data_IF_573186953503
#
_entry.id   IF_573186953503
#
_cell.length_a   1.000
_cell.length_b   1.000
_cell.length_c   1.000
_cell.angle_alpha   90.00
_cell.angle_beta   90.00
_cell.angle_gamma   90.00
#
_symmetry.space_group_name_H-M   'P 1'
#
loop_
_entity.id
_entity.type
_entity.pdbx_description
1 polymer ?
#
# COMPACT_ATOMS: atom_id res chain seq x y z
N UNK A 1 -11.10 6.92 -26.13
CA UNK A 1 -10.11 5.47 -25.96
C UNK A 1 -8.35 6.14 -26.76
N UNK A 2 -7.69 6.44 -25.67
CA UNK A 2 -6.17 6.58 -26.08
C UNK A 2 -5.29 5.26 -25.75
N UNK A 3 -4.99 4.92 -26.93
CA UNK A 3 -3.81 3.55 -26.44
C UNK A 3 -3.16 3.52 -25.77
N UNK A 4 -2.61 3.31 -24.96
CA UNK A 4 -1.51 3.31 -23.84
C UNK A 4 0.03 3.17 -25.06
N UNK A 5 -0.24 2.73 -26.24
CA UNK A 5 0.66 3.04 -27.38
C UNK A 5 0.91 4.23 -27.50
N UNK A 6 0.03 4.90 -27.74
CA UNK A 6 0.19 6.55 -28.39
C UNK A 6 1.14 7.40 -26.89
N UNK A 7 0.93 6.85 -25.94
CA UNK A 7 1.59 7.55 -24.46
C UNK A 7 3.37 6.77 -24.55
N UNK A 8 3.44 5.37 -25.07
CA UNK A 8 4.67 4.91 -25.29
C UNK A 8 5.67 5.84 -26.17
N UNK A 9 4.82 5.90 -27.54
CA UNK A 9 5.64 6.56 -28.67
C UNK A 9 6.00 8.35 -28.22
N UNK A 10 5.26 8.86 -27.88
CA UNK A 10 5.55 10.54 -26.87
C UNK A 10 6.81 10.61 -26.23
N UNK A 11 7.75 9.51 -25.60
CA UNK A 11 8.69 9.45 -24.64
C UNK A 11 9.94 8.95 -25.48
N UNK A 12 9.44 8.60 -26.85
CA UNK A 12 10.92 8.42 -27.59
C UNK A 12 11.31 9.68 -28.62
N UNK A 13 10.42 10.49 -28.53
CA UNK A 13 10.52 11.75 -29.20
C UNK A 13 11.20 12.81 -29.71
N UNK A 14 11.49 12.70 -27.94
CA UNK A 14 11.95 14.30 -27.39
C UNK A 14 13.82 13.55 -26.67
N UNK A 15 14.63 13.27 -27.75
CA UNK A 15 16.16 13.19 -27.23
C UNK A 15 16.71 13.13 -29.01
N UNK A 16 16.25 14.25 -29.78
CA UNK A 16 17.96 14.45 -30.68
C UNK A 16 17.58 15.89 -31.68
N UNK A 17 18.64 16.50 -30.97
CA UNK A 17 19.15 17.40 -32.18
C UNK A 17 20.45 17.94 -31.48
N UNK A 18 21.22 17.90 -32.29
CA UNK A 18 23.16 18.38 -32.28
C UNK A 18 23.66 17.71 -31.18
N UNK A 19 25.07 16.79 -31.53
CA UNK A 19 26.25 16.69 -33.02
C UNK A 19 26.59 15.88 -32.75
N UNK A 20 27.23 15.06 -34.31
CA UNK A 20 28.12 14.05 -34.52
C UNK A 20 29.62 14.93 -34.44
N UNK A 21 30.51 13.69 -34.66
CA UNK A 21 31.12 12.66 -34.31
C UNK A 21 31.98 11.95 -34.31
N UNK A 22 32.83 11.07 -33.47
CA UNK A 22 33.92 10.59 -33.45
C UNK A 22 34.01 9.03 -33.49
N UNK A 23 35.02 8.29 -34.28
CA UNK A 23 34.95 7.21 -35.04
C UNK A 23 35.51 5.84 -33.83
N UNK A 24 34.96 4.89 -34.13
CA UNK A 24 36.22 3.55 -34.37
C UNK A 24 35.48 2.55 -33.21
N UNK A 25 35.21 1.51 -33.99
CA UNK A 25 35.40 -0.56 -33.24
C UNK A 25 36.61 -0.88 -33.78
N UNK A 26 36.98 -2.06 -33.74
CA UNK A 26 36.65 -2.97 -31.96
C UNK A 26 37.49 -3.54 -31.53
N UNK A 27 37.76 -4.17 -30.40
CA UNK A 27 38.49 -4.98 -30.29
C UNK A 27 38.07 -6.14 -29.42
N UNK A 28 37.86 -7.86 -29.82
CA UNK A 28 37.51 -9.09 -29.66
C UNK A 28 37.87 -9.67 -28.45
N UNK A 29 36.84 -9.99 -27.07
CA UNK A 29 37.17 -10.80 -26.17
C UNK A 29 36.52 -12.10 -26.56
N UNK A 30 37.27 -13.25 -26.81
CA UNK A 30 36.86 -14.39 -26.61
C UNK A 30 36.82 -15.01 -25.72
N UNK A 31 36.59 -16.41 -25.70
CA UNK A 31 37.06 -17.48 -24.27
C UNK A 31 36.00 -17.70 -23.15
N UNK A 32 34.81 -18.94 -23.44
CA UNK A 32 34.14 -19.76 -22.65
C UNK A 32 35.27 -20.47 -22.03
N UNK A 33 35.35 -21.48 -20.97
CA UNK A 33 35.52 -22.60 -20.91
C UNK A 33 35.51 -22.61 -19.04
N UNK A 34 34.44 -23.62 -18.90
CA UNK A 34 34.23 -25.06 -18.28
C UNK A 34 35.13 -25.06 -16.95
N UNK A 35 34.76 -25.53 -15.70
CA UNK A 35 35.29 -26.46 -15.13
C UNK A 35 33.99 -27.26 -14.41
N UNK A 36 34.24 -28.51 -14.90
CA UNK A 36 33.57 -29.51 -13.89
C UNK A 36 33.66 -29.68 -12.31
N UNK A 37 31.91 -30.50 -12.21
CA UNK A 37 31.74 -30.71 -11.05
C UNK A 37 31.67 -32.26 -11.42
N UNK A 38 32.77 -32.75 -10.58
CA UNK A 38 32.66 -34.42 -10.06
C UNK A 38 31.85 -34.80 -8.77
N UNK A 39 30.83 -35.72 -9.43
CA UNK A 39 29.55 -36.81 -7.79
C UNK A 39 30.52 -37.45 -7.77
N UNK A 40 30.58 -38.09 -6.26
CA UNK A 40 29.81 -39.34 -6.08
C UNK A 40 29.29 -39.73 -4.30
N UNK A 41 27.96 -40.26 -4.56
CA UNK A 41 27.61 -41.48 -3.35
C UNK A 41 27.57 -40.71 -2.54
N UNK A 42 26.06 -41.04 -1.58
CA UNK A 42 25.20 -41.99 -0.91
C UNK A 42 25.87 -42.57 0.53
N UNK A 43 25.12 -42.78 1.50
CA UNK A 43 24.39 -43.88 2.20
C UNK A 43 23.73 -43.37 3.04
N UNK A 44 22.13 -43.88 3.13
CA UNK A 44 21.68 -44.35 4.27
C UNK A 44 20.95 -43.73 5.53
N UNK A 45 19.56 -44.13 5.81
CA UNK A 45 18.82 -44.03 6.93
C UNK A 45 19.38 -43.68 8.48
N UNK A 46 18.36 -43.02 9.53
CA UNK A 46 17.11 -43.45 9.26
C UNK A 46 16.35 -42.81 10.62
N UNK A 47 14.83 -42.77 10.71
CA UNK A 47 13.49 -42.09 11.54
C UNK A 47 14.43 -41.55 12.58
N UNK A 48 12.93 -40.35 12.83
CA UNK A 48 12.17 -40.19 14.48
C UNK A 48 11.69 -38.95 14.16
N UNK A 49 10.11 -38.85 13.89
CA UNK A 49 9.08 -37.85 14.53
C UNK A 49 9.72 -37.31 15.89
N UNK A 50 10.64 -36.27 16.32
CA UNK A 50 10.71 -35.49 17.34
C UNK A 50 9.65 -34.24 17.47
N UNK A 51 8.91 -33.93 18.47
CA UNK A 51 8.36 -32.45 18.46
C UNK A 51 9.09 -31.64 19.33
N UNK A 52 9.89 -30.67 19.21
CA UNK A 52 10.91 -29.89 19.62
C UNK A 52 9.78 -28.57 20.08
N UNK A 53 9.94 -28.59 20.99
CA UNK A 53 9.58 -27.69 21.90
C UNK A 53 10.06 -26.23 21.76
N UNK A 54 9.66 -25.30 21.65
CA UNK A 54 10.42 -23.75 21.23
C UNK A 54 10.16 -23.20 22.65
N UNK A 55 12.15 -24.09 22.91
CA UNK A 55 12.96 -22.90 24.04
C UNK A 55 12.72 -21.41 23.85
N UNK A 56 12.33 -20.72 24.09
CA UNK A 56 12.40 -19.21 24.07
C UNK A 56 13.93 -19.03 24.69
N UNK A 57 14.85 -18.65 23.94
CA UNK A 57 15.99 -17.94 24.88
C UNK A 57 15.57 -16.53 24.83
N UNK A 58 16.23 -16.47 25.99
CA UNK A 58 16.21 -15.48 27.04
C UNK A 58 17.05 -14.65 26.57
N UNK A 59 16.97 -13.29 26.06
CA UNK A 59 17.64 -12.43 25.30
C UNK A 59 18.66 -11.78 26.41
N UNK A 60 20.16 -11.61 26.55
CA UNK A 60 20.96 -11.48 27.32
C UNK A 60 20.41 -10.30 28.33
N UNK A 61 20.43 -10.20 29.80
CA UNK A 61 20.45 -9.36 30.27
C UNK A 61 22.01 -8.47 30.42
N UNK A 62 21.60 -7.38 29.85
CA UNK A 62 22.91 -6.97 29.92
C UNK A 62 23.17 -6.12 31.19
N UNK A 63 24.40 -6.96 32.17
CA UNK A 63 24.14 -6.55 33.42
C UNK A 63 25.63 -5.22 33.60
N UNK A 64 24.83 -4.34 34.19
CA UNK A 64 25.43 -2.67 34.18
C UNK A 64 26.69 -3.00 35.06
N UNK A 65 27.81 -2.01 35.07
CA UNK A 65 29.12 -2.13 35.32
C UNK A 65 29.15 -0.31 35.58
N UNK A 66 28.75 0.06 37.30
CA UNK A 66 28.72 1.64 36.69
C UNK A 66 30.16 2.09 37.01
N UNK A 67 30.56 2.92 36.24
CA UNK A 67 31.56 3.60 35.85
C UNK A 67 31.08 5.48 36.58
N UNK A 68 32.46 5.97 36.88
CA UNK A 68 31.95 7.46 37.83
C UNK A 68 32.04 8.17 36.93
N UNK A 69 30.65 8.81 36.28
CA UNK A 69 29.77 10.05 36.19
C UNK A 69 28.72 9.82 35.35
N UNK A 70 27.79 8.56 36.01
CA UNK A 70 26.70 8.80 35.04
C UNK A 70 26.07 9.87 35.22
N UNK A 71 25.99 10.49 34.03
CA UNK A 71 25.28 11.27 33.56
C UNK A 71 23.57 10.97 33.73
N UNK A 72 23.30 11.49 34.86
CA UNK A 72 21.82 12.09 35.55
C UNK A 72 21.10 12.57 34.65
N UNK A 73 19.79 11.45 33.71
CA UNK A 73 18.83 12.46 33.09
C UNK A 73 17.93 13.70 34.42
N UNK A 74 17.55 14.66 33.87
CA UNK A 74 17.02 15.72 34.40
C UNK A 74 15.58 15.35 34.82
N UNK A 75 14.83 15.18 35.91
CA UNK A 75 13.61 14.90 36.41
C UNK A 75 12.64 15.14 35.12
N UNK A 76 12.49 15.83 33.88
CA UNK A 76 11.59 15.88 32.86
C UNK A 76 11.76 14.52 32.23
N UNK A 77 13.04 14.20 32.02
CA UNK A 77 12.80 13.11 31.39
C UNK A 77 12.46 11.49 31.96
N UNK A 78 12.39 11.94 32.94
CA UNK A 78 12.09 10.74 33.84
C UNK A 78 10.37 10.52 34.03
N UNK A 79 9.93 11.96 34.66
CA UNK A 79 8.52 12.13 33.91
C UNK A 79 7.66 11.32 32.86
N UNK A 80 8.26 11.79 31.34
CA UNK A 80 8.04 11.61 30.26
C UNK A 80 8.43 9.97 30.05
N UNK A 81 9.13 9.19 31.29
CA UNK A 81 9.33 7.75 30.92
C UNK A 81 10.35 7.28 30.05
N UNK A 82 11.53 8.43 30.01
CA UNK A 82 12.47 8.33 29.23
C UNK A 82 13.43 7.86 30.00
N UNK A 83 14.67 7.23 29.69
CA UNK A 83 15.99 6.70 30.18
C UNK A 83 16.84 6.68 29.16
N UNK A 84 18.12 6.77 29.65
CA UNK A 84 19.71 6.99 29.15
C UNK A 84 19.59 5.64 28.53
N UNK A 85 20.22 4.89 27.13
CA UNK A 85 20.61 3.83 26.62
C UNK A 85 21.70 4.11 26.28
N UNK A 86 22.87 3.07 26.53
CA UNK A 86 24.44 2.78 25.93
C UNK A 86 24.19 2.03 25.31
N UNK A 87 24.96 2.63 24.23
CA UNK A 87 25.88 0.97 22.94
C UNK A 87 27.41 1.42 23.48
N UNK A 88 28.07 0.28 22.13
CA UNK A 88 30.06 0.77 22.19
C UNK A 88 30.08 1.67 21.51
N UNK A 89 28.91 2.58 20.89
CA UNK A 89 28.84 4.00 20.02
C UNK A 89 28.20 5.38 20.51
N UNK A 90 28.33 5.09 22.26
CA UNK A 90 27.82 6.10 23.11
C UNK A 90 26.38 6.19 23.30
N UNK A 91 26.06 6.89 23.69
CA UNK A 91 24.24 7.18 24.72
C UNK A 91 23.53 7.68 23.43
N UNK A 92 22.05 7.77 23.68
CA UNK A 92 20.92 8.31 23.35
C UNK A 92 19.79 7.88 24.21
N UNK A 93 18.66 8.55 23.93
CA UNK A 93 17.68 8.89 24.81
C UNK A 93 16.46 7.68 24.34
N UNK A 94 15.96 7.18 25.29
CA UNK A 94 14.95 6.13 25.15
C UNK A 94 13.60 6.11 25.76
N UNK A 95 12.60 5.77 25.38
CA UNK A 95 11.03 5.48 25.48
C UNK A 95 10.75 4.13 25.39
N UNK A 96 10.09 3.76 26.26
CA UNK A 96 9.25 2.49 26.31
C UNK A 96 7.87 2.37 26.73
N UNK A 97 7.03 2.11 25.86
CA UNK A 97 5.83 2.00 26.64
C UNK A 97 4.95 0.26 26.32
N UNK A 98 3.93 -0.28 27.30
CA UNK A 98 3.94 -1.48 26.87
C UNK A 98 1.98 -1.78 27.00
N UNK A 99 1.50 -1.96 26.29
CA UNK A 99 0.36 -2.69 26.08
C UNK A 99 0.24 -3.97 26.57
N UNK A 100 -0.99 -4.46 27.31
CA UNK A 100 -1.35 -5.57 27.01
C UNK A 100 -2.24 -5.97 25.70
N UNK A 101 -1.78 -7.27 24.71
CA UNK A 101 -2.35 -7.43 23.90
C UNK A 101 -3.96 -7.51 23.96
N UNK A 102 -4.44 -7.12 25.15
CA UNK A 102 -6.67 -7.43 25.45
C UNK A 102 -6.81 -5.61 24.86
N UNK A 103 -5.59 -4.83 25.16
CA UNK A 103 -5.93 -3.58 25.26
C UNK A 103 -6.19 -3.12 23.61
N UNK A 104 -7.42 -2.45 23.61
CA UNK A 104 -8.49 -1.71 22.69
C UNK A 104 -8.37 -0.27 22.04
N UNK A 105 -7.64 -0.22 20.95
CA UNK A 105 -7.32 1.05 20.38
C UNK A 105 -8.08 1.35 18.73
N UNK A 106 -8.99 2.17 19.21
CA UNK A 106 -10.52 2.47 18.09
C UNK A 106 -11.81 1.03 18.58
N UNK A 107 -11.13 0.49 17.40
CA UNK A 107 -12.62 -0.95 17.12
C UNK A 107 -11.13 -2.16 17.40
N UNK A 108 -10.63 -2.25 16.92
CA UNK A 108 -9.74 -3.52 17.14
C UNK A 108 -8.81 -3.49 18.85
N UNK A 109 -8.45 -4.95 18.86
CA UNK A 109 -8.12 -5.20 20.13
C UNK A 109 -6.54 -5.72 19.53
N UNK A 110 -5.26 -5.43 19.91
CA UNK A 110 -4.03 -5.70 19.81
C UNK A 110 -3.87 -7.49 19.49
N UNK A 111 -4.74 -8.28 20.46
CA UNK A 111 -4.45 -9.76 20.15
C UNK A 111 -5.37 -10.16 18.66
N UNK A 112 -5.96 -9.29 18.14
CA UNK A 112 -6.31 -9.52 17.00
C UNK A 112 -5.33 -9.82 15.81
N UNK A 113 -3.98 -9.33 16.30
CA UNK A 113 -3.08 -9.53 15.59
C UNK A 113 -2.41 -10.87 14.90
N UNK A 114 -2.83 -11.92 15.85
CA UNK A 114 -2.80 -13.50 15.89
C UNK A 114 -3.73 -14.13 14.72
N UNK A 115 -4.87 -13.32 14.88
CA UNK A 115 -5.98 -13.80 13.87
C UNK A 115 -5.96 -13.42 12.63
N UNK A 116 -5.07 -12.27 12.61
CA UNK A 116 -4.81 -11.55 11.32
C UNK A 116 -4.06 -11.99 10.33
N UNK A 117 -2.98 -11.79 10.56
CA UNK A 117 -1.49 -12.21 10.33
C UNK A 117 -1.46 -13.30 9.24
N UNK A 118 -2.57 -14.69 9.00
CA UNK A 118 -2.75 -15.25 7.69
C UNK A 118 -3.15 -14.11 7.04
N UNK A 119 -3.73 -12.92 6.99
CA UNK A 119 -4.21 -12.64 5.66
C UNK A 119 -3.03 -11.75 5.07
N UNK A 120 -2.09 -10.58 6.37
CA UNK A 120 -1.00 -10.41 6.02
C UNK A 120 -0.05 -11.28 5.02
N UNK A 121 -0.06 -12.29 5.44
CA UNK A 121 0.73 -12.99 4.73
C UNK A 121 0.99 -12.64 2.78
N UNK A 122 -0.05 -12.53 2.55
CA UNK A 122 -0.17 -12.15 1.26
C UNK A 122 0.09 -11.34 0.67
N UNK A 123 0.83 -10.04 1.24
CA UNK A 123 1.60 -9.22 0.89
C UNK A 123 2.89 -9.24 0.35
N UNK A 124 2.96 -10.45 0.54
CA UNK A 124 4.52 -11.20 0.36
C UNK A 124 4.20 -11.40 -1.18
N UNK A 125 3.02 -12.35 -1.45
CA UNK A 125 2.80 -13.08 -2.88
C UNK A 125 2.03 -11.64 -3.29
N UNK A 126 1.94 -10.72 -3.37
CA UNK A 126 1.98 -9.91 -4.29
C UNK A 126 3.37 -9.39 -4.41
N UNK A 127 4.21 -9.05 -3.55
CA UNK A 127 5.56 -8.15 -3.80
C UNK A 127 6.17 -9.18 -4.83
N UNK A 128 5.70 -10.22 -4.90
CA UNK A 128 6.46 -11.96 -5.70
C UNK A 128 5.91 -11.95 -6.85
N UNK A 129 4.29 -11.58 -6.79
CA UNK A 129 3.78 -11.49 -7.86
C UNK A 129 3.78 -10.24 -9.22
N UNK A 130 3.79 -9.43 -8.64
CA UNK A 130 4.42 -7.67 -8.57
C UNK A 130 5.55 -8.10 -9.48
N UNK A 131 6.54 -8.29 -8.76
CA UNK A 131 8.08 -8.44 -9.14
C UNK A 131 8.24 -9.26 -10.21
N UNK A 132 7.39 -10.50 -10.76
CA UNK A 132 7.28 -10.93 -12.17
C UNK A 132 6.20 -10.76 -12.86
N UNK A 133 5.88 -9.28 -12.67
CA UNK A 133 5.00 -8.52 -14.15
C UNK A 133 3.36 -9.00 -13.94
N UNK A 134 3.44 -10.05 -12.76
CA UNK A 134 1.51 -10.47 -12.49
C UNK A 134 0.92 -8.94 -12.50
N UNK A 135 -0.11 -9.31 -12.48
CA UNK A 135 -1.30 -7.89 -12.16
C UNK A 135 -2.57 -8.09 -10.57
N UNK A 136 -2.22 -9.52 -10.49
CA UNK A 136 -3.05 -10.31 -9.27
C UNK A 136 -2.12 -11.26 -8.60
N UNK A 137 -2.30 -11.35 -7.62
CA UNK A 137 -1.90 -13.07 -6.57
C UNK A 137 -2.65 -13.66 -7.73
N UNK A 138 -2.17 -15.51 -8.06
CA UNK A 138 -3.24 -16.26 -8.04
C UNK A 138 -4.00 -17.06 -6.96
N UNK A 139 -4.73 -17.16 -7.16
CA UNK A 139 -5.55 -17.74 -6.22
C UNK A 139 -5.43 -19.26 -5.65
N UNK A 140 -5.37 -19.39 -3.83
CA UNK A 140 -5.07 -20.86 -3.62
C UNK A 140 -3.89 -20.41 -3.89
N UNK A 141 -2.48 -19.98 -3.92
CA UNK A 141 -1.03 -20.19 -3.72
C UNK A 141 -1.20 -20.08 -2.45
N UNK A 142 -0.22 -21.20 -2.46
CA UNK A 142 0.21 -21.49 -0.41
C UNK A 142 1.17 -19.88 0.40
N UNK A 143 0.82 -20.11 1.47
CA UNK A 143 0.67 -18.79 2.01
C UNK A 143 2.39 -19.11 3.15
N UNK A 144 3.06 -18.63 3.43
CA UNK A 144 3.83 -18.95 4.36
C UNK A 144 3.82 -18.41 5.55
N UNK A 145 3.82 -19.16 6.73
CA UNK A 145 3.35 -18.83 8.01
C UNK A 145 4.05 -17.33 8.62
N UNK A 146 3.21 -16.50 9.22
CA UNK A 146 3.67 -14.62 9.58
C UNK A 146 3.20 -15.09 10.95
N UNK A 147 4.59 -14.86 11.84
CA UNK A 147 4.49 -14.90 13.47
C UNK A 147 4.28 -13.13 13.57
N UNK A 148 3.40 -13.31 14.36
CA UNK A 148 3.42 -11.66 14.84
C UNK A 148 4.26 -11.00 15.53
N UNK A 149 4.96 -11.84 16.11
CA UNK A 149 6.36 -11.48 17.19
C UNK A 149 7.79 -11.45 16.01
N UNK A 150 7.78 -11.42 14.77
CA UNK A 150 8.57 -11.22 13.57
C UNK A 150 8.09 -10.18 12.83
N UNK A 151 7.19 -9.60 13.24
CA UNK A 151 6.66 -8.29 12.62
C UNK A 151 6.98 -6.81 13.27
N UNK A 152 8.11 -5.72 12.89
CA UNK A 152 8.73 -4.61 13.04
C UNK A 152 7.40 -3.83 13.06
N UNK A 153 6.14 -2.60 13.71
CA UNK A 153 6.02 -2.00 13.41
C UNK A 153 7.48 -0.13 13.07
N UNK A 154 7.10 0.31 12.23
CA UNK A 154 8.29 1.35 12.24
C UNK A 154 7.80 2.86 11.62
N UNK A 155 8.21 3.92 12.14
CA UNK A 155 8.10 5.55 11.75
C UNK A 155 9.31 6.09 12.32
N UNK A 156 9.60 7.01 11.49
CA UNK A 156 10.26 8.07 11.46
C UNK A 156 10.35 9.69 12.33
N UNK A 157 10.79 10.23 12.74
CA UNK A 157 10.65 11.93 12.89
C UNK A 157 11.92 12.05 12.98
N UNK A 158 11.83 13.22 11.66
CA UNK A 158 12.81 13.30 11.07
C UNK A 158 12.99 15.15 10.99
N UNK A 159 14.20 15.98 11.08
CA UNK A 159 14.46 17.23 10.69
C UNK A 159 13.89 18.06 9.91
N UNK A 160 12.75 17.11 8.53
CA UNK A 160 12.70 17.93 7.44
C UNK A 160 12.33 16.78 6.87
N UNK A 161 11.06 17.15 5.78
CA UNK A 161 10.23 15.92 4.93
C UNK A 161 10.67 15.64 3.66
N UNK A 162 11.94 16.00 3.28
CA UNK A 162 12.98 15.12 2.34
C UNK A 162 14.08 14.10 2.84
N UNK A 163 14.03 13.49 1.13
CA UNK A 163 15.14 12.28 1.86
C UNK A 163 16.83 12.49 1.68
N UNK A 164 17.09 13.65 1.58
CA UNK A 164 18.09 14.03 1.31
C UNK A 164 18.73 14.06 2.87
N UNK A 165 20.34 13.77 2.59
CA UNK A 165 21.72 14.06 2.97
C UNK A 165 20.96 14.59 4.67
N UNK A 166 20.54 15.97 4.31
CA UNK A 166 20.28 16.71 5.54
C UNK A 166 19.47 16.32 6.16
N UNK A 167 18.55 15.30 6.31
CA UNK A 167 17.42 14.95 6.72
C UNK A 167 17.80 13.75 8.03
N UNK A 168 17.43 14.15 9.44
CA UNK A 168 18.13 13.19 10.27
C UNK A 168 16.85 12.77 11.18
N UNK A 169 17.05 12.07 11.16
CA UNK A 169 15.70 11.10 11.84
C UNK A 169 16.19 11.28 13.52
N UNK A 170 15.46 11.87 14.46
CA UNK A 170 15.79 12.52 15.31
C UNK A 170 14.75 11.42 16.66
N UNK A 171 13.77 11.34 15.81
CA UNK A 171 13.16 9.93 16.50
C UNK A 171 13.02 8.78 15.69
N UNK A 172 12.91 7.63 16.22
CA UNK A 172 13.02 6.17 15.33
C UNK A 172 11.63 5.52 16.14
N UNK A 173 10.81 5.41 16.31
CA UNK A 173 9.88 5.00 16.54
C UNK A 173 9.67 3.53 16.34
N UNK A 174 9.69 2.19 17.03
CA UNK A 174 9.34 0.86 16.96
C UNK A 174 8.05 0.43 17.86
N UNK A 175 7.39 -0.27 16.93
CA UNK A 175 6.20 -1.26 17.39
C UNK A 175 6.39 -2.50 17.61
N UNK A 176 6.06 -4.21 18.32
CA UNK A 176 6.33 -5.44 18.51
C UNK A 176 5.69 -5.79 19.64
N UNK A 177 5.76 -6.95 19.06
CA UNK A 177 5.30 -8.10 20.00
C UNK A 177 6.42 -8.67 20.90
N UNK A 178 6.16 -8.53 22.43
CA UNK A 178 6.98 -9.25 23.18
C UNK A 178 6.34 -10.27 24.35
N UNK A 179 6.18 -11.71 24.28
CA UNK A 179 5.17 -12.27 24.97
C UNK A 179 3.86 -12.08 24.92
N UNK A 180 3.10 -11.16 26.10
CA UNK A 180 1.80 -11.08 26.19
C UNK A 180 1.14 -9.86 25.89
N UNK A 181 2.67 -8.62 25.67
CA UNK A 181 1.98 -7.48 25.49
C UNK A 181 2.82 -6.74 24.25
N UNK A 182 2.08 -5.75 23.54
CA UNK A 182 2.83 -4.71 22.45
C UNK A 182 3.54 -3.72 23.01
N UNK A 183 5.09 -3.46 22.94
CA UNK A 183 5.90 -2.99 23.01
C UNK A 183 5.96 -1.64 22.00
N UNK A 184 5.53 -0.53 22.32
CA UNK A 184 6.34 0.78 21.86
C UNK A 184 7.57 1.64 22.32
N UNK A 185 9.07 0.92 21.30
CA UNK A 185 10.29 1.79 21.82
C UNK A 185 10.28 2.93 20.82
N UNK A 186 10.86 4.04 21.51
CA UNK A 186 11.36 5.60 20.68
C UNK A 186 12.27 5.63 21.17
N UNK A 187 13.80 5.69 19.92
CA UNK A 187 14.30 6.31 20.22
C UNK A 187 15.20 8.11 20.28
N UNK A 188 15.77 8.57 20.88
CA UNK A 188 15.57 10.00 20.61
C UNK A 188 16.66 10.30 20.53
N UNK A 189 17.44 10.88 20.12
CA UNK A 189 18.93 11.80 19.83
C UNK A 189 18.75 13.06 20.34
N UNK A 190 19.59 13.52 21.55
CA UNK A 190 19.65 14.72 22.36
C UNK A 190 20.17 15.62 21.12
N UNK A 191 21.19 15.15 20.45
CA UNK A 191 22.18 15.79 19.35
C UNK A 191 22.71 14.97 18.21
N UNK A 192 23.14 15.22 17.42
CA UNK A 192 23.41 14.37 15.98
C UNK A 192 24.41 13.43 16.26
N UNK A 193 25.26 13.96 17.50
CA UNK A 193 26.27 13.26 17.62
C UNK A 193 26.16 11.73 18.45
N UNK A 194 24.79 11.46 18.65
CA UNK A 194 23.79 10.24 19.62
C UNK A 194 23.19 9.25 18.10
N UNK A 195 23.37 10.16 16.62
CA UNK A 195 22.77 9.15 16.08
C UNK A 195 23.65 7.69 15.48
N UNK A 196 24.75 7.80 16.19
CA UNK A 196 25.65 6.39 15.63
C UNK A 196 25.29 5.73 16.60
N UNK A 197 24.84 5.75 17.96
CA UNK A 197 24.71 5.19 19.00
C UNK A 197 23.27 4.69 18.90
N UNK A 198 22.35 5.20 18.41
CA UNK A 198 21.05 5.06 18.23
C UNK A 198 21.19 3.95 17.13
N UNK A 199 22.02 4.07 15.48
CA UNK A 199 21.69 3.50 14.84
C UNK A 199 22.29 2.18 14.99
N UNK A 200 23.35 1.85 15.81
CA UNK A 200 24.14 0.85 16.72
C UNK A 200 22.85 -0.09 17.05
N UNK A 201 21.93 0.27 18.22
CA UNK A 201 20.97 -0.09 18.98
C UNK A 201 20.16 -0.62 17.65
N UNK A 202 20.01 0.06 16.81
CA UNK A 202 19.22 -0.32 15.91
C UNK A 202 19.18 -1.86 15.03
N UNK A 203 20.40 -1.76 14.34
CA UNK A 203 20.80 -2.56 13.84
C UNK A 203 20.82 -3.96 14.32
N UNK A 204 21.12 -3.95 15.53
CA UNK A 204 21.58 -5.10 16.78
C UNK A 204 19.81 -5.63 16.74
N UNK A 205 18.82 -5.10 16.79
CA UNK A 205 17.38 -5.17 16.96
C UNK A 205 16.88 -5.81 15.33
N UNK A 206 16.97 -5.34 14.27
CA UNK A 206 16.31 -5.55 13.19
C UNK A 206 16.53 -7.01 12.85
N UNK A 207 17.36 -7.63 12.89
CA UNK A 207 17.73 -8.79 12.33
C UNK A 207 16.62 -9.78 13.54
N UNK A 208 15.85 -9.67 14.38
CA UNK A 208 14.81 -10.21 15.27
C UNK A 208 14.13 -10.54 14.42
N UNK A 209 13.43 -9.84 13.38
CA UNK A 209 12.33 -9.63 12.36
C UNK A 209 12.37 -9.41 10.87
N UNK A 210 11.37 -10.50 10.55
CA UNK A 210 11.13 -10.60 8.93
C UNK A 210 10.29 -9.88 8.21
N UNK A 211 9.10 -9.26 8.89
CA UNK A 211 8.40 -8.25 8.62
C UNK A 211 8.56 -7.15 8.78
N UNK A 212 8.71 -5.82 7.97
CA UNK A 212 8.41 -4.51 8.17
C UNK A 212 7.14 -3.65 8.19
N UNK A 213 6.64 -3.43 8.95
CA UNK A 213 5.02 -2.72 8.66
C UNK A 213 5.52 -1.51 9.10
N UNK A 214 5.14 -0.56 7.81
CA UNK A 214 5.23 1.03 8.05
C UNK A 214 3.97 1.38 6.85
N UNK A 215 3.47 2.84 7.41
CA UNK A 215 2.73 3.82 6.96
C UNK A 215 3.58 4.89 5.97
N UNK A 216 3.58 4.18 4.34
CA UNK A 216 4.37 4.98 3.45
C UNK A 216 6.06 5.22 3.48
N UNK A 217 6.43 4.14 4.72
CA UNK A 217 7.67 3.77 4.72
C UNK A 217 8.67 3.09 3.62
N UNK A 218 8.17 2.58 2.50
CA UNK A 218 8.44 2.37 1.49
C UNK A 218 9.22 3.27 0.58
N UNK A 219 8.55 4.58 0.52
CA UNK A 219 9.18 5.64 -0.10
C UNK A 219 9.58 6.55 0.48
N UNK A 220 9.65 7.08 1.76
CA UNK A 220 10.27 7.42 2.95
C UNK A 220 11.00 7.09 4.04
N UNK A 221 10.32 6.67 5.15
CA UNK A 221 11.24 6.42 5.94
C UNK A 221 12.46 5.26 6.40
N UNK A 222 11.90 4.61 5.46
CA UNK A 222 13.16 3.06 5.12
C UNK A 222 14.23 3.75 4.07
N UNK A 223 13.71 4.67 3.02
CA UNK A 223 15.30 5.24 2.30
C UNK A 223 15.85 6.18 3.42
N UNK A 224 15.52 7.13 3.82
CA UNK A 224 15.96 8.07 4.90
C UNK A 224 16.90 7.15 5.84
N UNK A 225 16.25 6.07 6.67
CA UNK A 225 17.10 5.53 7.97
C UNK A 225 18.26 4.75 6.91
N UNK A 226 18.22 3.81 5.56
CA UNK A 226 19.08 3.58 4.59
C UNK A 226 20.00 4.21 5.01
N UNK A 227 19.91 5.50 4.13
CA UNK A 227 20.82 6.70 3.70
C UNK A 227 21.61 6.89 4.84
N UNK A 228 21.33 6.64 5.76
CA UNK A 228 21.87 6.89 7.49
C UNK A 228 22.62 6.23 7.82
N UNK A 229 22.70 4.72 7.75
CA UNK A 229 23.01 3.77 8.19
C UNK A 229 24.72 4.03 7.31
N UNK A 230 24.65 4.23 5.76
CA UNK A 230 25.37 4.14 5.01
C UNK A 230 26.16 5.48 5.38
N UNK A 231 26.23 6.58 5.73
CA UNK A 231 26.81 7.57 6.03
C UNK A 231 27.25 7.71 7.24
N UNK A 232 26.97 7.01 8.58
CA UNK A 232 27.62 6.57 9.73
C UNK A 232 27.96 5.14 9.50
N UNK A 233 28.31 4.78 8.48
CA UNK A 233 29.52 3.53 8.29
C UNK A 233 29.18 2.33 8.58
N UNK A 234 28.04 1.71 8.47
CA UNK A 234 26.91 0.98 8.53
C UNK A 234 26.78 -0.14 7.42
N UNK A 235 28.02 -0.23 6.31
CA UNK A 235 28.04 -0.39 5.01
C UNK A 235 27.99 -1.67 4.57
N UNK A 236 27.94 -2.30 5.33
CA UNK A 236 27.93 -3.79 5.41
C UNK A 236 26.65 -4.82 6.35
N UNK A 237 25.90 -3.72 6.47
CA UNK A 237 24.54 -4.06 7.22
C UNK A 237 23.67 -4.23 5.80
N UNK A 238 23.26 -6.06 6.59
CA UNK A 238 22.15 -6.21 5.46
C UNK A 238 20.78 -6.47 6.18
N UNK A 239 19.54 -6.30 6.24
CA UNK A 239 18.51 -6.65 6.18
C UNK A 239 17.40 -6.32 5.08
N UNK A 240 16.46 -7.28 4.88
CA UNK A 240 15.65 -7.84 3.61
C UNK A 240 14.41 -8.26 4.10
N UNK A 241 13.38 -7.06 4.89
CA UNK A 241 12.28 -7.77 5.19
C UNK A 241 11.17 -7.28 4.00
N UNK A 242 10.03 -8.55 4.47
CA UNK A 242 8.92 -8.43 3.77
C UNK A 242 8.33 -7.05 3.92
N UNK A 243 8.50 -6.01 2.76
CA UNK A 243 7.63 -4.73 3.87
C UNK A 243 5.99 -4.54 2.98
N UNK A 244 5.07 -4.69 4.25
CA UNK A 244 4.15 -4.50 4.36
C UNK A 244 3.69 -2.67 4.95
N UNK A 245 3.54 -2.25 3.57
CA UNK A 245 3.47 -0.49 3.53
C UNK A 245 1.61 -0.35 3.13
N UNK A 246 1.13 0.07 4.39
CA UNK A 246 -0.57 0.36 4.55
C UNK A 246 -0.90 1.24 4.08
N UNK A 247 -0.12 2.07 3.23
CA UNK A 247 -0.41 3.45 2.26
C UNK A 247 -1.30 3.11 1.01
N UNK A 248 -0.13 1.97 0.55
CA UNK A 248 -1.02 1.77 -0.66
C UNK A 248 -2.61 0.50 -0.91
N UNK A 249 -2.47 -0.52 0.16
CA UNK A 249 -4.03 -0.60 0.55
C UNK A 249 -4.66 0.30 0.55
N UNK A 250 -4.79 1.57 1.92
CA UNK A 250 -5.32 2.27 1.98
C UNK A 250 -5.79 3.04 0.72
N UNK A 251 -4.79 3.74 0.19
CA UNK A 251 -5.40 4.51 -1.30
C UNK A 251 -6.28 3.76 -2.30
N UNK A 252 -5.48 2.30 -2.36
CA UNK A 252 -6.29 1.28 -3.17
C UNK A 252 -8.24 1.41 -2.87
N UNK A 253 -8.39 1.32 -1.47
CA UNK A 253 -9.71 0.78 -0.94
C UNK A 253 -10.30 2.18 -1.42
N UNK A 254 -9.84 3.82 -0.44
CA UNK A 254 -10.03 4.76 0.53
C UNK A 254 -9.87 5.94 -0.50
N UNK A 255 -9.42 6.24 -1.53
CA UNK A 255 -8.93 7.14 -2.18
C UNK A 255 -10.16 8.15 -2.63
N UNK A 256 -10.79 7.53 -2.81
CA UNK A 256 -12.09 8.47 -3.45
C UNK A 256 -13.53 8.39 -2.18
N UNK A 257 -13.59 7.93 -1.11
CA UNK A 257 -14.49 7.93 -0.48
C UNK A 257 -14.03 8.99 0.93
N UNK A 258 -12.52 8.76 1.43
CA UNK A 258 -12.13 10.13 2.15
C UNK A 258 -11.67 11.32 1.70
N UNK A 259 -11.70 12.43 2.48
CA UNK A 259 -10.73 13.34 2.05
C UNK A 259 -9.58 13.18 2.24
N UNK A 260 -8.72 12.61 2.77
CA UNK A 260 -7.33 12.20 2.85
C UNK A 260 -7.01 10.85 3.20
N UNK A 261 -6.30 10.22 2.68
CA UNK A 261 -6.02 9.39 3.19
C UNK A 261 -4.57 9.13 3.76
N UNK A 262 -4.14 10.13 5.14
CA UNK A 262 -2.93 10.34 5.97
C UNK A 262 -3.54 9.54 7.16
N UNK A 263 -2.84 9.11 7.57
CA UNK A 263 -3.15 7.76 8.72
C UNK A 263 -3.86 8.58 10.14
N UNK A 264 -3.93 9.62 9.86
CA UNK A 264 -5.04 10.47 11.25
C UNK A 264 -6.28 10.44 10.44
N UNK A 265 -6.59 10.40 9.63
CA UNK A 265 -8.04 10.18 8.71
C UNK A 265 -8.30 9.06 8.24
N UNK A 266 -7.73 8.14 8.62
CA UNK A 266 -8.27 6.37 8.06
C UNK A 266 -8.52 6.39 9.84
N UNK A 267 -7.74 6.56 10.75
CA UNK A 267 -8.09 6.52 12.21
C UNK A 267 -9.20 6.70 12.91
N UNK A 268 -9.63 7.75 12.43
CA UNK A 268 -10.76 8.29 12.37
C UNK A 268 -12.08 8.10 11.76
N UNK A 269 -11.69 8.08 10.30
CA UNK A 269 -13.22 7.01 9.72
C UNK A 269 -13.23 6.10 9.37
N UNK A 270 -12.00 4.96 9.80
CA UNK A 270 -12.22 3.49 9.39
C UNK A 270 -11.71 2.93 10.51
N UNK A 271 -11.17 3.62 11.64
CA UNK A 271 -10.42 2.37 12.87
C UNK A 271 -11.30 3.26 13.87
N UNK A 272 -11.90 3.99 13.98
CA UNK A 272 -12.96 4.78 15.05
C UNK A 272 -11.83 5.52 16.06
N UNK A 273 -10.59 5.57 15.58
CA UNK A 273 -9.76 6.76 16.88
C UNK A 273 -9.78 7.97 17.01
N UNK A 274 -9.96 8.78 17.66
CA UNK A 274 -10.09 9.39 18.15
C UNK A 274 -8.53 10.39 18.58
N UNK A 275 -7.56 11.14 18.40
CA UNK A 275 -6.67 11.81 18.74
C UNK A 275 -7.22 12.99 19.21
N UNK A 276 -6.68 13.03 20.58
CA UNK A 276 -6.85 13.88 22.00
C UNK A 276 -5.69 14.95 22.39
N UNK A 277 -5.82 16.42 21.94
CA UNK A 277 -4.65 17.21 22.69
C UNK A 277 -3.26 16.63 21.35
N UNK A 278 -3.56 16.14 20.04
CA UNK A 278 -2.02 15.30 19.48
C UNK A 278 -1.69 16.63 18.83
N UNK A 279 -0.12 16.80 18.56
CA UNK A 279 1.08 17.09 18.40
C UNK A 279 0.30 17.47 16.61
N UNK A 280 0.49 18.28 15.69
CA UNK A 280 0.57 17.93 14.35
C UNK A 280 2.01 17.58 13.88
N UNK A 281 1.79 16.56 13.27
CA UNK A 281 3.16 15.74 12.80
C UNK A 281 4.08 16.56 11.87
N UNK A 282 3.50 17.39 11.30
CA UNK A 282 4.36 19.02 10.06
C UNK A 282 4.98 19.93 11.74
N UNK A 283 4.43 19.70 13.00
CA UNK A 283 5.44 20.19 13.61
C UNK A 283 6.58 19.40 14.47
N UNK A 284 6.51 18.20 14.15
CA UNK A 284 7.45 17.18 15.05
C UNK A 284 9.00 17.99 15.02
N UNK A 285 9.14 18.60 13.57
CA UNK A 285 10.91 19.15 13.41
C UNK A 285 10.63 20.36 14.47
N UNK A 286 9.84 21.40 14.09
CA UNK A 286 9.95 22.62 14.89
C UNK A 286 10.00 22.52 16.58
N UNK A 287 9.32 21.80 16.82
CA UNK A 287 9.51 21.13 18.22
C UNK A 287 10.32 20.55 18.63
N UNK A 288 11.28 19.39 17.97
CA UNK A 288 12.66 19.68 17.96
C UNK A 288 13.75 20.28 17.80
N UNK A 289 13.54 21.44 16.55
CA UNK A 289 14.55 22.65 17.17
C UNK A 289 14.31 23.57 18.56
N UNK A 290 13.29 23.83 18.87
CA UNK A 290 12.94 24.76 20.04
C UNK A 290 13.57 24.06 21.11
N UNK A 291 13.21 22.38 21.12
CA UNK A 291 14.22 22.11 21.91
C UNK A 291 15.93 22.02 21.96
N UNK A 292 16.25 21.67 20.72
CA UNK A 292 18.01 22.00 20.92
C UNK A 292 18.17 23.17 20.77
N UNK A 293 17.20 24.44 21.56
CA UNK A 293 17.95 25.85 21.11
C UNK A 293 17.75 26.28 22.72
N UNK A 294 16.39 25.39 23.14
CA UNK A 294 16.10 26.12 25.04
C UNK A 294 16.75 25.02 25.94
N UNK A 295 16.94 23.50 25.25
CA UNK A 295 17.28 22.38 26.04
C UNK A 295 15.70 22.40 27.42
N UNK A 296 14.55 22.33 26.88
CA UNK A 296 13.72 22.61 27.57
C UNK A 296 12.78 21.02 26.85
N UNK A 297 12.46 19.44 27.69
CA UNK A 297 12.36 18.69 27.11
C UNK A 297 10.60 18.73 27.31
N UNK A 298 10.16 19.34 27.81
CA UNK A 298 8.86 19.16 27.56
C UNK A 298 8.02 19.28 26.50
N UNK A 299 8.22 20.49 25.58
CA UNK A 299 7.67 19.73 24.50
C UNK A 299 7.42 18.79 23.62
N UNK A 300 8.41 18.10 23.90
CA UNK A 300 8.54 16.41 23.12
C UNK A 300 8.04 15.80 23.32
N UNK A 301 7.30 15.80 24.64
CA UNK A 301 6.20 14.65 25.15
C UNK A 301 4.94 14.31 24.50
N UNK A 302 4.94 15.47 23.40
CA UNK A 302 4.09 15.63 22.46
C UNK A 302 4.04 14.88 21.19
N UNK A 303 5.65 14.98 20.98
CA UNK A 303 6.02 13.60 19.88
C UNK A 303 6.13 12.77 20.15
N UNK A 304 6.65 12.33 21.34
CA UNK A 304 6.47 11.26 21.45
C UNK A 304 5.36 9.89 21.89
N UNK A 305 4.01 11.33 22.11
CA UNK A 305 2.77 10.83 22.22
C UNK A 305 2.06 10.35 20.86
N UNK A 306 2.54 11.41 20.23
CA UNK A 306 2.19 11.42 18.41
C UNK A 306 2.89 10.19 17.78
N UNK A 307 3.93 9.98 17.98
CA UNK A 307 4.64 8.80 17.68
C UNK A 307 4.52 7.39 18.16
N UNK A 308 3.65 7.72 19.13
CA UNK A 308 3.21 6.44 19.92
C UNK A 308 1.69 6.00 19.27
N UNK A 309 1.15 6.63 19.19
CA UNK A 309 -0.40 7.14 18.24
C UNK A 309 0.08 6.14 17.45
N UNK A 310 0.77 6.56 16.36
CA UNK A 310 1.34 6.00 15.17
C UNK A 310 1.23 4.44 15.24
N UNK A 311 2.15 4.58 16.10
CA UNK A 311 2.36 3.12 16.17
C UNK A 311 1.55 1.68 16.73
N UNK A 312 0.80 2.49 17.32
CA UNK A 312 -0.47 1.59 17.78
C UNK A 312 -1.38 1.36 16.77
N UNK A 313 -1.93 2.52 16.05
CA UNK A 313 -2.91 2.99 14.88
C UNK A 313 -1.94 2.14 13.67
N UNK A 314 -0.89 1.75 13.23
CA UNK A 314 -0.37 0.72 11.96
C UNK A 314 -0.38 -0.46 12.50
N UNK A 315 0.04 -1.15 13.88
CA UNK A 315 -0.78 -2.46 14.32
C UNK A 315 -2.42 -2.35 13.91
N UNK A 316 -3.27 -2.11 14.72
CA UNK A 316 -4.66 -2.17 14.47
C UNK A 316 -5.12 -1.80 12.84
N UNK A 317 -4.45 -1.00 12.07
CA UNK A 317 -4.51 -0.83 10.27
C UNK A 317 -4.02 -2.37 9.39
N UNK A 318 -3.08 -2.96 10.23
CA UNK A 318 -2.58 -3.88 9.91
C UNK A 318 -3.59 -5.29 10.30
N UNK A 319 -4.06 -5.19 11.38
CA UNK A 319 -5.12 -5.99 11.23
C UNK A 319 -6.28 -5.82 10.53
N UNK A 320 -6.57 -4.60 10.90
CA UNK A 320 -7.78 -4.33 9.41
C UNK A 320 -7.35 -4.98 8.21
N UNK A 321 -6.55 -4.69 7.49
CA UNK A 321 -6.38 -5.75 6.26
C UNK A 321 -6.08 -6.88 6.32
N UNK A 322 -5.36 -7.73 7.53
CA UNK A 322 -5.66 -8.67 7.53
C UNK A 322 -6.68 -9.41 7.82
N UNK A 323 -7.89 -8.84 8.45
CA UNK A 323 -9.17 -9.71 8.45
C UNK A 323 -9.56 -9.28 7.11
N UNK A 324 -9.52 -8.42 6.41
CA UNK A 324 -10.08 -8.04 5.09
C UNK A 324 -9.61 -9.29 4.05
N UNK A 325 -8.39 -9.75 4.19
CA UNK A 325 -7.54 -10.58 3.46
C UNK A 325 -7.84 -12.21 3.95
N UNK A 326 -8.15 -12.30 5.09
CA UNK A 326 -8.53 -13.40 5.65
C UNK A 326 -10.04 -14.00 5.72
N UNK A 327 -10.60 -12.97 5.15
CA UNK A 327 -12.49 -13.36 4.44
C UNK A 327 -12.64 -12.98 5.82
N UNK A 328 -12.88 -12.29 6.69
CA UNK A 328 -13.47 -11.97 8.03
C UNK A 328 -14.11 -10.98 7.59
N UNK A 329 -14.58 -10.36 6.61
CA UNK A 329 -15.61 -9.18 5.96
C UNK A 329 -16.95 -9.25 6.40
N UNK A 330 -17.73 -8.78 6.71
CA UNK A 330 -19.21 -9.26 7.73
C UNK A 330 -18.76 -9.82 9.00
N UNK A 331 -17.64 -10.32 9.12
CA UNK A 331 -17.43 -10.42 10.38
C UNK A 331 -16.97 -9.81 11.65
N UNK A 332 -15.81 -9.78 11.48
CA UNK A 332 -14.51 -8.90 12.45
C UNK A 332 -14.35 -7.27 11.48
N UNK A 333 -14.85 -7.23 9.61
CA UNK A 333 -14.45 -5.93 9.27
C UNK A 333 -16.30 -5.43 8.88
N UNK A 334 -16.81 -4.81 9.08
CA UNK A 334 -18.00 -4.40 8.49
C UNK A 334 -17.84 -3.96 7.23
N UNK A 335 -18.82 -4.88 6.13
CA UNK A 335 -18.90 -4.25 4.56
C UNK A 335 -18.85 -2.72 4.60
N UNK A 336 -18.37 -2.06 3.82
CA UNK A 336 -18.21 -0.89 3.09
C UNK A 336 -19.73 -0.41 2.67
N UNK A 337 -19.79 0.45 3.45
CA UNK A 337 -21.91 1.31 3.38
C UNK A 337 -21.92 1.77 1.85
N UNK A 338 -20.75 2.69 1.32
CA UNK A 338 -20.78 3.30 -0.24
C UNK A 338 -20.21 2.15 -1.19
N UNK A 339 -20.86 2.56 -2.42
CA UNK A 339 -21.02 1.70 -3.71
C UNK A 339 -19.15 2.15 -4.09
N UNK A 340 -18.73 3.03 -3.91
CA UNK A 340 -17.28 3.33 -4.27
C UNK A 340 -16.45 2.45 -3.66
N UNK A 341 -16.53 2.51 -2.30
CA UNK A 341 -15.68 1.67 -1.23
C UNK A 341 -16.07 0.06 -1.52
N UNK A 342 -16.95 -0.31 -1.74
CA UNK A 342 -17.35 -1.56 -2.09
C UNK A 342 -16.66 -2.23 -3.07
N UNK A 343 -16.96 -1.43 -4.45
CA UNK A 343 -16.14 -1.98 -5.62
C UNK A 343 -14.66 -1.53 -5.57
N UNK A 344 -13.80 -0.72 -4.84
CA UNK A 344 -12.69 -0.62 -4.74
C UNK A 344 -11.90 -1.77 -3.46
N UNK A 345 -13.04 -1.88 -2.79
CA UNK A 345 -12.12 -3.22 -2.32
C UNK A 345 -12.37 -4.44 -2.89
N UNK A 346 -13.25 -4.51 -3.22
CA UNK A 346 -13.68 -6.05 -4.33
C UNK A 346 -12.24 -5.90 -5.71
N UNK A 347 -11.99 -5.13 -6.43
CA UNK A 347 -10.88 -5.05 -7.11
C UNK A 347 -9.68 -4.84 -6.13
N UNK A 348 -9.19 -4.38 -4.66
CA UNK A 348 -8.13 -5.10 -3.89
C UNK A 348 -7.74 -6.42 -3.46
N UNK A 349 -8.85 -6.89 -3.35
CA UNK A 349 -9.07 -8.53 -2.61
C UNK A 349 -8.73 -9.46 -4.21
N UNK A 350 -9.66 -9.06 -4.81
CA UNK A 350 -9.43 -10.11 -6.08
C UNK A 350 -7.80 -9.80 -7.03
N UNK A 351 -7.29 -8.48 -6.78
CA UNK A 351 -6.07 -8.19 -6.75
C UNK A 351 -4.82 -9.18 -5.99
N UNK A 352 -5.29 -9.06 -4.66
CA UNK A 352 -4.88 -10.02 -3.75
C UNK A 352 -4.92 -11.58 -3.60
N UNK A 353 -5.78 -11.53 -4.97
CA UNK A 353 -6.00 -13.31 -5.17
C UNK A 353 -7.06 -13.97 -3.86
N UNK A 354 -8.12 -13.04 -3.36
CA UNK A 354 -9.60 -13.13 -2.65
C UNK A 354 -10.17 -13.10 -3.39
N UNK A 355 -10.54 -13.92 -4.44
CA UNK A 355 -11.48 -14.07 -5.53
C UNK A 355 -12.97 -13.86 -4.80
N UNK A 356 -13.03 -14.70 -3.88
CA UNK A 356 -14.23 -15.16 -3.11
C UNK A 356 -14.95 -13.93 -2.45
N UNK A 357 -14.29 -13.29 -2.28
CA UNK A 357 -14.60 -12.01 -0.97
C UNK A 357 -14.55 -11.08 -2.08
N UNK A 358 -13.93 -10.69 -3.23
CA UNK A 358 -14.24 -10.07 -4.32
C UNK A 358 -15.71 -10.05 -5.04
N UNK A 359 -16.00 -11.33 -5.23
CA UNK A 359 -17.12 -11.33 -6.21
C UNK A 359 -18.06 -11.10 -4.98
N UNK A 360 -18.46 -11.50 -3.69
CA UNK A 360 -19.39 -11.38 -2.64
C UNK A 360 -19.50 -9.54 -2.87
N UNK A 361 -18.58 -9.04 -2.86
CA UNK A 361 -18.53 -6.95 -2.50
C UNK A 361 -19.47 -6.75 -4.30
N UNK A 362 -19.05 -7.94 -5.28
CA UNK A 362 -19.31 -7.14 -6.93
C UNK A 362 -20.70 -7.66 -6.48
N UNK A 363 -21.36 -8.76 -6.10
CA UNK A 363 -22.73 -8.92 -6.21
C UNK A 363 -23.58 -7.98 -5.22
N UNK A 364 -22.88 -7.65 -4.02
CA UNK A 364 -23.58 -6.69 -3.25
C UNK A 364 -23.83 -5.24 -4.05
N UNK A 365 -23.08 -4.88 -4.94
CA UNK A 365 -23.11 -3.42 -5.42
C UNK A 365 -24.01 -3.55 -6.97
N UNK A 366 -23.87 -4.79 -7.24
CA UNK A 366 -25.09 -4.73 -8.38
C UNK A 366 -26.55 -4.59 -8.09
N UNK A 367 -26.55 -4.83 -6.74
CA UNK A 367 -27.85 -4.94 -6.01
C UNK A 367 -28.08 -3.34 -5.13
N UNK A 368 -26.97 -2.22 -5.68
CA UNK A 368 -26.73 -1.14 -4.51
C UNK A 368 -27.69 0.06 -4.71
N UNK A 369 -28.47 0.22 -4.21
CA UNK A 369 -29.69 1.20 -5.02
C UNK A 369 -29.09 2.54 -5.11
N UNK A 370 -27.89 3.27 -4.42
CA UNK A 370 -26.89 3.89 -4.92
C UNK A 370 -26.03 3.84 -5.77
N UNK A 371 -26.20 3.04 -6.05
CA UNK A 371 -24.84 2.41 -7.07
C UNK A 371 -24.85 3.49 -8.35
N UNK A 372 -23.72 4.64 -8.15
CA UNK A 372 -23.57 5.48 -9.57
C UNK A 372 -23.55 4.71 -11.13
N UNK A 373 -23.81 5.37 -12.22
CA UNK A 373 -23.66 4.50 -13.48
C UNK A 373 -22.04 4.61 -13.48
N UNK A 374 -21.30 5.25 -12.95
CA UNK A 374 -19.48 5.26 -13.22
C UNK A 374 -19.18 4.17 -12.36
N UNK A 375 -20.23 3.77 -11.19
CA UNK A 375 -19.15 2.66 -10.48
C UNK A 375 -19.92 1.12 -11.22
N UNK A 376 -21.01 0.89 -11.61
CA UNK A 376 -21.35 -0.11 -12.48
C UNK A 376 -20.56 -0.22 -13.96
N UNK A 377 -20.52 0.64 -14.45
CA UNK A 377 -19.47 0.67 -15.61
C UNK A 377 -18.35 0.73 -15.44
N UNK A 378 -17.55 0.56 -14.05
CA UNK A 378 -16.32 0.33 -13.87
C UNK A 378 -16.08 -1.30 -13.51
N UNK A 379 -17.36 -1.71 -13.09
CA UNK A 379 -17.28 -2.94 -12.64
C UNK A 379 -17.74 -4.16 -13.85
N UNK A 380 -18.56 -3.35 -15.08
CA UNK A 380 -19.14 -3.87 -15.93
C UNK A 380 -17.53 -3.96 -17.10
N UNK A 381 -16.67 -2.94 -16.76
CA UNK A 381 -15.22 -2.72 -17.50
C UNK A 381 -14.20 -4.25 -16.86
N UNK A 382 -14.17 -4.14 -15.73
CA UNK A 382 -13.71 -5.48 -14.74
C UNK A 382 -14.26 -6.70 -15.69
N UNK A 383 -15.29 -7.07 -15.66
CA UNK A 383 -16.17 -8.48 -16.35
C UNK A 383 -15.84 -8.60 -17.51
N UNK A 384 -15.66 -7.41 -18.16
CA UNK A 384 -15.54 -7.51 -19.50
C UNK A 384 -14.21 -7.92 -19.53
N UNK A 385 -12.96 -7.25 -18.85
CA UNK A 385 -11.84 -7.89 -18.90
C UNK A 385 -11.31 -9.36 -18.89
N UNK A 386 -12.21 -9.81 -17.44
CA UNK A 386 -12.34 -11.24 -17.20
C UNK A 386 -13.16 -12.14 -18.17
N UNK A 387 -13.89 -11.88 -19.12
CA UNK A 387 -14.16 -12.37 -20.21
C UNK A 387 -16.49 -13.07 -19.32
N UNK A 388 -16.55 -12.49 -18.22
CA UNK A 388 -17.77 -12.52 -17.92
C UNK A 388 -18.90 -11.31 -18.37
N UNK A 389 -18.88 -11.55 -19.45
CA UNK A 389 -19.86 -10.56 -20.76
C UNK A 389 -21.44 -10.87 -19.80
N UNK A 390 -21.68 -12.05 -19.45
CA UNK A 390 -23.00 -12.01 -18.92
C UNK A 390 -23.17 -10.43 -17.86
N UNK A 391 -22.90 -10.55 -17.11
CA UNK A 391 -22.86 -9.55 -16.13
C UNK A 391 -22.70 -8.04 -16.72
N UNK A 392 -21.38 -7.75 -17.43
CA UNK A 392 -20.92 -6.92 -17.82
C UNK A 392 -22.16 -6.55 -18.65
N UNK A 393 -22.90 -6.95 -19.68
CA UNK A 393 -23.92 -6.64 -20.30
C UNK A 393 -25.16 -6.30 -19.51
N UNK A 394 -25.48 -6.95 -18.16
CA UNK A 394 -26.47 -6.57 -17.65
C UNK A 394 -26.80 -5.56 -16.72
N UNK A 395 -24.99 -5.37 -16.31
CA UNK A 395 -24.72 -4.03 -15.46
C UNK A 395 -24.57 -2.73 -17.01
N UNK A 396 -24.43 -2.64 -18.09
CA UNK A 396 -24.25 -1.83 -18.93
C UNK A 396 -26.16 -1.42 -19.47
N UNK A 397 -26.84 -2.60 -19.28
CA UNK A 397 -28.23 -2.36 -19.69
C UNK A 397 -28.97 -1.79 -18.33
N UNK A 398 -28.21 -1.90 -17.22
CA UNK A 398 -28.90 -1.33 -15.79
C UNK A 398 -28.78 -0.02 -16.43
N UNK A 399 -27.74 0.60 -16.16
CA UNK A 399 -26.83 2.37 -16.51
C UNK A 399 -27.92 2.40 -17.25
N UNK A 400 -27.97 2.12 -18.76
CA UNK A 400 -28.55 2.88 -19.63
C UNK A 400 -30.35 2.99 -19.25
N UNK A 401 -30.56 2.28 -18.77
CA UNK A 401 -31.85 2.48 -17.84
C UNK A 401 -31.95 3.56 -17.35
N UNK A 402 -30.92 4.06 -16.47
CA UNK A 402 -30.90 5.10 -15.64
C UNK A 402 -30.76 6.05 -16.13
N UNK A 403 -29.73 6.66 -17.09
CA UNK A 403 -29.26 7.58 -17.92
C UNK A 403 -30.29 8.50 -18.87
N UNK A 404 -31.20 7.22 -19.36
CA UNK A 404 -32.37 7.99 -20.78
C UNK A 404 -33.01 8.90 -19.55
N UNK A 405 -33.16 9.55 -18.29
CA UNK A 405 -33.77 10.15 -17.42
C UNK A 405 -32.91 11.49 -16.83
N UNK A 406 -31.64 11.14 -17.18
CA UNK A 406 -30.52 11.96 -15.73
C UNK A 406 -30.20 13.24 -16.76
N UNK A 407 -30.10 14.33 -16.00
CA UNK A 407 -29.68 15.66 -16.29
C UNK A 407 -28.69 16.14 -17.24
N UNK A 408 -27.36 15.01 -16.71
CA UNK A 408 -26.17 14.82 -17.31
C UNK A 408 -25.90 13.78 -17.88
N UNK A 409 -26.28 12.77 -19.14
CA UNK A 409 -26.72 11.88 -19.05
C UNK A 409 -25.02 11.62 -19.84
N UNK A 410 -24.47 9.98 -19.36
CA UNK A 410 -23.65 9.24 -19.82
C UNK A 410 -23.83 8.34 -20.70
N UNK A 411 -23.08 8.08 -22.27
CA UNK A 411 -23.29 7.62 -23.21
C UNK A 411 -22.41 6.08 -22.87
N UNK A 412 -21.63 6.03 -22.45
CA UNK A 412 -20.35 5.01 -22.45
C UNK A 412 -20.75 3.58 -22.55
N UNK A 413 -21.82 3.10 -21.44
CA UNK A 413 -22.55 1.77 -21.37
C UNK A 413 -23.43 1.93 -22.78
N UNK A 414 -23.69 2.57 -23.28
CA UNK A 414 -24.07 2.24 -24.89
C UNK A 414 -23.39 1.80 -26.07
N UNK A 415 -22.35 2.67 -26.35
CA UNK A 415 -21.09 2.20 -26.94
C UNK A 415 -20.75 0.93 -26.57
N UNK A 416 -20.74 0.15 -25.44
CA UNK A 416 -20.28 -0.84 -24.74
C UNK A 416 -20.89 -1.77 -25.09
N UNK A 417 -22.50 -1.49 -25.05
CA UNK A 417 -23.25 -2.70 -25.97
C UNK A 417 -23.82 -2.61 -27.36
N UNK A 418 -22.97 -1.38 -28.00
CA UNK A 418 -23.43 -1.47 -29.25
C UNK A 418 -22.25 -2.20 -30.37
N UNK A 419 -20.62 -2.11 -29.34
CA UNK A 419 -19.58 -3.22 -29.25
C UNK A 419 -19.99 -4.43 -29.48
N UNK A 420 -20.92 -5.09 -28.26
CA UNK A 420 -20.81 -5.91 -28.02
C UNK A 420 -21.98 -6.67 -29.15
N UNK A 421 -23.39 -6.31 -29.17
CA UNK A 421 -23.91 -6.57 -30.60
C UNK A 421 -23.66 -6.36 -31.66
N UNK A 422 -22.54 -5.71 -32.09
CA UNK A 422 -21.87 -6.06 -33.23
C UNK A 422 -20.44 -6.89 -33.48
N UNK A 423 -19.83 -7.24 -32.45
CA UNK A 423 -18.61 -7.98 -32.51
C UNK A 423 -19.27 -9.31 -31.59
N UNK A 424 -19.96 -9.40 -30.88
CA UNK A 424 -20.44 -10.96 -29.70
C UNK A 424 -21.43 -11.46 -30.91
N UNK A 425 -22.78 -11.16 -30.37
CA UNK A 425 -23.96 -11.71 -30.61
C UNK A 425 -24.48 -11.17 -31.89
N UNK A 426 -23.67 -10.37 -33.05
CA UNK A 426 -23.98 -10.08 -34.38
C UNK A 426 -25.58 -9.09 -34.50
N UNK A 427 -25.95 -8.92 -33.66
CA UNK A 427 -27.42 -8.41 -33.90
C UNK A 427 -26.85 -7.09 -34.01
N UNK A 428 -26.96 -6.77 -35.51
CA UNK A 428 -26.82 -5.16 -36.06
C UNK A 428 -27.61 -4.31 -35.51
N UNK A 429 -29.03 -4.65 -35.81
CA UNK A 429 -29.89 -3.46 -35.52
C UNK A 429 -29.64 -3.50 -33.92
N UNK A 430 -29.61 -4.16 -32.89
CA UNK A 430 -29.43 -3.51 -31.28
C UNK A 430 -28.25 -2.79 -31.24
N UNK A 431 -27.27 -3.37 -31.86
CA UNK A 431 -26.15 -2.10 -32.28
C UNK A 431 -26.11 -0.97 -32.54
N UNK A 432 -26.54 -0.49 -33.51
CA UNK A 432 -27.03 0.62 -34.32
C UNK A 432 -28.11 1.24 -33.24
N UNK A 433 -29.15 1.12 -32.79
CA UNK A 433 -30.41 1.34 -32.01
C UNK A 433 -29.35 2.03 -30.63
N UNK A 434 -28.29 1.35 -29.61
CA UNK A 434 -27.67 1.63 -29.01
C UNK A 434 -26.60 2.69 -29.28
N UNK A 435 -26.01 2.88 -30.38
CA UNK A 435 -25.10 4.05 -30.99
C UNK A 435 -26.16 5.17 -31.10
N UNK A 436 -26.88 5.12 -31.93
CA UNK A 436 -28.14 6.27 -31.91
C UNK A 436 -28.43 6.80 -30.88
N UNK A 437 -28.64 5.85 -30.05
CA UNK A 437 -29.20 6.58 -28.51
C UNK A 437 -27.94 7.59 -28.04
N UNK A 438 -26.46 6.89 -28.27
CA UNK A 438 -25.65 6.90 -27.34
C UNK A 438 -25.07 8.40 -27.97
N UNK A 439 -25.59 9.09 -29.83
CA UNK A 439 -25.42 10.07 -30.31
C UNK A 439 -26.57 10.82 -30.01
N UNK A 440 -27.48 10.55 -29.51
CA UNK A 440 -28.66 11.54 -28.79
C UNK A 440 -28.39 11.89 -27.60
N UNK A 441 -28.11 11.12 -26.82
CA UNK A 441 -27.51 11.82 -25.33
C UNK A 441 -25.86 12.21 -25.17
N UNK A 442 -25.20 12.14 -26.53
CA UNK A 442 -23.99 13.26 -26.78
C UNK A 442 -24.71 14.38 -26.97
N UNK A 443 -25.36 14.78 -28.08
CA UNK A 443 -25.68 15.92 -28.58
C UNK A 443 -26.82 16.73 -27.25
N UNK A 444 -27.37 15.83 -26.28
CA UNK A 444 -28.37 16.61 -24.96
C UNK A 444 -26.94 17.25 -24.30
N UNK A 445 -26.25 16.39 -24.04
CA UNK A 445 -24.95 17.21 -22.86
C UNK A 445 -24.37 18.30 -23.26
N UNK A 446 -24.20 18.34 -24.04
CA UNK A 446 -23.20 19.58 -25.01
C UNK A 446 -24.09 20.24 -25.69
N UNK A 447 -25.39 20.20 -25.69
CA UNK A 447 -26.53 21.77 -26.21
C UNK A 447 -26.27 23.00 -26.01
N UNK A 448 -25.46 24.05 -26.56
CA UNK A 448 -25.06 25.07 -26.43
C UNK A 448 -23.80 25.10 -26.18
N UNK A 449 -22.88 23.89 -26.03
CA UNK A 449 -21.53 24.31 -25.38
C UNK A 449 -20.52 24.68 -26.45
N UNK A 450 -19.69 25.32 -26.43
CA UNK A 450 -18.31 25.28 -27.73
C UNK A 450 -17.40 23.84 -27.08
N UNK A 451 -17.79 22.80 -28.24
CA UNK A 451 -17.04 21.58 -28.34
C UNK A 451 -15.29 22.05 -28.33
N UNK A 452 -14.85 21.55 -27.53
CA UNK A 452 -13.25 21.10 -27.47
C UNK A 452 -12.84 19.76 -28.73
N UNK A 453 -11.51 20.31 -29.24
CA UNK A 453 -11.16 18.98 -30.23
C UNK A 453 -11.15 17.39 -29.51
N UNK A 454 -11.31 17.54 -28.74
CA UNK A 454 -11.73 16.08 -27.97
C UNK A 454 -13.25 15.76 -28.07
N UNK A 455 -13.81 16.56 -27.39
CA UNK A 455 -15.56 15.81 -27.52
C UNK A 455 -15.74 16.17 -28.86
N UNK A 456 -15.52 17.10 -29.75
CA UNK A 456 -15.46 16.77 -31.48
C UNK A 456 -15.31 15.29 -32.20
N UNK A 457 -14.01 14.74 -31.54
CA UNK A 457 -13.81 13.30 -31.75
C UNK A 457 -14.06 12.19 -31.31
N UNK A 458 -14.73 12.66 -30.01
CA UNK A 458 -15.59 11.87 -29.33
C UNK A 458 -17.12 11.47 -30.50
N UNK A 459 -17.89 12.89 -30.38
CA UNK A 459 -18.87 12.55 -31.44
C UNK A 459 -18.81 11.70 -32.78
N UNK A 460 -17.86 12.39 -33.63
CA UNK A 460 -17.36 11.72 -34.78
C UNK A 460 -16.97 10.27 -34.93
N UNK A 461 -16.51 9.36 -33.98
CA UNK A 461 -16.23 7.96 -33.33
C UNK A 461 -17.55 7.53 -33.69
N UNK A 462 -18.48 8.19 -33.06
CA UNK A 462 -19.96 7.71 -33.13
C UNK A 462 -20.88 7.35 -33.95
N UNK A 463 -20.42 8.87 -34.87
CA UNK A 463 -21.33 8.76 -36.41
C UNK A 463 -20.27 7.96 -36.87
N UNK A 464 -18.87 7.52 -37.12
CA UNK A 464 -18.50 6.75 -38.18
C UNK A 464 -18.87 5.06 -37.64
N UNK A 465 -19.03 4.50 -36.13
CA UNK A 465 -19.79 3.70 -36.07
C UNK A 465 -20.83 3.33 -36.29
N UNK A 466 -22.05 4.55 -36.18
CA UNK A 466 -23.63 4.65 -36.80
C UNK A 466 -23.22 4.07 -38.59
N UNK A 467 -22.37 4.93 -39.19
CA UNK A 467 -22.60 4.89 -40.71
C UNK A 467 -22.00 3.39 -40.86
N UNK A 468 -20.96 2.69 -40.25
CA UNK A 468 -20.33 1.59 -40.56
C UNK A 468 -21.48 0.44 -39.93
N UNK A 469 -22.26 0.77 -39.49
CA UNK A 469 -23.47 -0.13 -38.83
C UNK A 469 -24.56 -0.17 -39.93
N UNK A 470 -24.99 0.91 -40.20
CA UNK A 470 -25.87 0.91 -41.82
C UNK A 470 -25.72 0.60 -42.87
N UNK A 471 -24.18 0.69 -43.01
CA UNK A 471 -23.60 0.12 -44.33
C UNK A 471 -23.73 -1.38 -44.42
N UNK A 472 -23.10 -1.68 -43.10
CA UNK A 472 -23.46 -3.54 -42.60
C UNK A 472 -24.82 -4.19 -43.07
N UNK A 473 -26.22 -3.21 -42.03
CA UNK A 473 -26.78 -3.67 -42.61
C UNK A 473 -27.64 -3.60 -43.76
N UNK A 474 -27.40 -2.65 -44.83
CA UNK A 474 -27.90 -2.53 -46.18
C UNK A 474 -27.30 -3.41 -46.86
N UNK A 475 -25.44 -4.24 -46.44
CA UNK A 475 -25.06 -5.79 -47.18
C UNK A 475 -25.92 -7.03 -47.05
N UNK A 476 -26.65 -6.57 -45.40
CA UNK A 476 -27.16 -7.78 -45.45
C UNK A 476 -28.83 -8.27 -45.74
N UNK A 477 -29.34 -7.21 -45.94
CA UNK A 477 -30.57 -7.07 -47.24
C UNK A 477 -31.07 -7.02 -48.50
N UNK A 478 -29.96 -6.38 -49.31
CA UNK A 478 -29.12 -6.33 -50.09
C UNK A 478 -28.66 -7.55 -50.64
#
# INVERSE_FOLDING_TARGET
>A
MSSLRERMMRLRGASSQNEQPDAKQPASGGDSQTLVRSETDEHHQDGRTDHSEFHAEKHPEVAHVPGPDEEKLSPEWADMRVRLAKTEEGEFLLRETRYPMTYLHGVHRLDELYESVMGLASFELWSEAKSAGARRVTPGTPISPVHPERMLFFDLETTGLGVGAGNVPFMVGLGFVQGDQFVVEQMLIRHPAEERAMLCYLTNKLHAYTHLVTYNGRTFDWPVLSNRLILNGFRTFRWEPIHIDLLHPSRSVWRNTLASCKLSHIEEERLGITRVDDVPGSMAPGIYFQYLAEQDPKPLLGVFTHNEIDMVSLAVLAIRFGHLLGGELGRRVPYPEGAEETLRTGLWLERMGMTDAAEALYARLEHHPAAASQILCSLAERDKKCGNWPRAVLLWQKVVLEEEGALHPNWDAHIELAMYHEHKTKQIRFALSYAETALTLAHTRWAGLRLDAKKRAELDAIRKRIDRLRARLERLHG
#
